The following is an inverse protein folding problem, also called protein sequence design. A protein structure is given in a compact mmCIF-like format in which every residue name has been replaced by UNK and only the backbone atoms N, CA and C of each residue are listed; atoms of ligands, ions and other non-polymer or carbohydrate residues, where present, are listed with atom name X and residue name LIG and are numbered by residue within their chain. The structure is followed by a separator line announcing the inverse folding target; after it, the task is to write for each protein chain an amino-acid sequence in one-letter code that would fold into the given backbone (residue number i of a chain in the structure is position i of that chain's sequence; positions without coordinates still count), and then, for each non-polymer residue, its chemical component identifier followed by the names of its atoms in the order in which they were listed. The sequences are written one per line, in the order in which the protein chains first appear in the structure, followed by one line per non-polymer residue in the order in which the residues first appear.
data_IF_267348637970
#
_entry.id   IF_267348637970
#
_cell.length_a   1.000
_cell.length_b   1.000
_cell.length_c   1.000
_cell.angle_alpha   90.00
_cell.angle_beta   90.00
_cell.angle_gamma   90.00
#
_symmetry.space_group_name_H-M   'P 1'
#
loop_
_entity.id
_entity.type
_entity.pdbx_description
1 polymer ?
#
# COMPACT_ATOMS: atom_id res chain seq x y z
N UNK A 1 4.88 -15.30 -14.18
CA UNK A 1 5.46 -13.68 -14.46
C UNK A 1 6.11 -12.92 -14.00
N UNK A 2 6.72 -12.12 -14.52
CA UNK A 2 8.43 -11.06 -14.07
C UNK A 2 7.53 -10.27 -13.34
N UNK A 3 8.12 -9.69 -12.62
CA UNK A 3 7.77 -9.04 -11.08
C UNK A 3 8.31 -7.76 -11.70
N UNK A 4 7.81 -6.54 -11.49
CA UNK A 4 8.38 -5.71 -12.00
C UNK A 4 8.27 -4.39 -11.10
N UNK A 5 9.34 -3.01 -11.37
CA UNK A 5 9.40 -2.06 -10.12
C UNK A 5 9.32 -0.70 -11.21
N UNK A 6 8.78 0.24 -11.17
CA UNK A 6 8.69 1.31 -11.11
C UNK A 6 9.97 2.30 -10.73
N UNK A 7 10.86 3.06 -10.93
CA UNK A 7 11.84 3.63 -10.33
C UNK A 7 11.74 5.25 -10.57
N UNK A 8 11.77 6.20 -9.81
CA UNK A 8 11.57 7.67 -10.36
C UNK A 8 12.70 8.15 -11.50
N UNK A 9 12.53 8.74 -11.92
CA UNK A 9 13.42 9.60 -12.84
C UNK A 9 14.53 9.99 -12.17
N UNK A 10 14.15 10.55 -10.90
CA UNK A 10 14.83 11.60 -9.97
C UNK A 10 16.12 10.72 -8.85
N UNK A 11 15.58 9.28 -8.55
CA UNK A 11 16.45 8.41 -7.90
C UNK A 11 17.80 8.73 -8.35
N UNK A 12 18.44 8.94 -7.45
CA UNK A 12 20.07 9.12 -7.84
C UNK A 12 20.99 7.31 -7.66
N UNK A 13 20.55 6.31 -6.90
CA UNK A 13 21.48 5.70 -6.98
C UNK A 13 21.85 4.77 -8.38
N UNK A 14 22.25 4.27 -8.40
CA UNK A 14 22.94 3.52 -9.44
C UNK A 14 23.32 1.74 -9.22
N UNK A 15 23.18 1.22 -7.75
CA UNK A 15 24.07 0.42 -7.54
C UNK A 15 22.24 -0.52 -6.92
N UNK A 16 20.81 0.44 -6.54
CA UNK A 16 19.49 -0.23 -6.18
C UNK A 16 19.03 -0.98 -7.91
N UNK A 17 18.86 -0.36 -8.82
CA UNK A 17 18.49 -0.63 -9.85
C UNK A 17 19.35 -1.76 -10.35
N UNK A 18 20.72 -2.20 -10.27
CA UNK A 18 21.88 -3.04 -10.84
C UNK A 18 21.23 -4.35 -10.47
N UNK A 19 21.05 -4.18 -8.90
CA UNK A 19 20.70 -5.06 -7.96
C UNK A 19 19.66 -5.75 -8.25
N UNK A 20 18.59 -5.41 -8.64
CA UNK A 20 17.21 -5.43 -9.01
C UNK A 20 17.16 -5.85 -9.94
N UNK A 21 17.77 -5.68 -11.42
CA UNK A 21 18.12 -6.07 -12.72
C UNK A 21 18.67 -7.71 -12.45
N UNK A 22 20.24 -7.93 -12.07
CA UNK A 22 20.38 -8.98 -11.66
C UNK A 22 19.75 -9.66 -10.72
N UNK A 23 18.48 -9.74 -9.73
CA UNK A 23 17.58 -10.55 -9.52
C UNK A 23 16.24 -10.66 -10.38
N UNK A 24 16.44 -10.40 -11.58
CA UNK A 24 15.63 -10.81 -12.76
C UNK A 24 14.28 -9.45 -12.65
N UNK A 25 14.10 -8.56 -11.92
CA UNK A 25 13.35 -7.58 -11.78
C UNK A 25 12.87 -6.58 -12.97
N UNK A 26 12.15 -6.67 -13.54
CA UNK A 26 11.90 -5.26 -14.49
C UNK A 26 12.26 -4.23 -13.99
N UNK A 27 12.77 -3.22 -14.54
CA UNK A 27 13.06 -2.14 -14.17
C UNK A 27 11.92 -0.85 -15.20
N UNK A 28 11.24 -0.24 -15.30
CA UNK A 28 10.81 0.87 -15.67
C UNK A 28 10.80 2.51 -14.83
N UNK A 29 11.58 3.12 -16.16
CA UNK A 29 11.65 4.72 -15.16
C UNK A 29 10.32 5.53 -15.55
N UNK A 30 10.18 6.13 -14.51
CA UNK A 30 8.61 6.97 -14.83
C UNK A 30 9.17 8.60 -13.82
N UNK A 31 8.68 9.47 -14.35
CA UNK A 31 8.40 10.73 -13.25
C UNK A 31 7.22 10.04 -11.83
N UNK A 32 7.11 9.75 -10.97
CA UNK A 32 6.83 9.59 -10.16
C UNK A 32 6.21 11.08 -9.29
N UNK A 33 4.53 10.84 -9.09
CA UNK A 33 4.20 11.52 -8.19
C UNK A 33 4.48 12.02 -6.88
N UNK A 34 4.82 10.84 -6.14
CA UNK A 34 5.89 10.53 -4.63
C UNK A 34 5.75 9.12 -4.20
N UNK A 35 7.40 9.25 -3.71
CA UNK A 35 8.12 7.96 -3.87
C UNK A 35 8.63 8.38 -5.01
N UNK A 36 9.73 6.78 -4.31
CA UNK A 36 10.81 6.35 -5.48
C UNK A 36 10.58 5.37 -6.12
N UNK A 37 9.85 4.53 -5.68
CA UNK A 37 10.02 3.21 -6.23
C UNK A 37 8.51 2.53 -6.16
N UNK A 38 8.18 2.23 -7.27
CA UNK A 38 6.58 1.58 -7.03
C UNK A 38 6.76 0.50 -7.43
N UNK A 39 6.25 -0.38 -6.41
CA UNK A 39 6.20 -2.08 -6.17
C UNK A 39 4.98 -2.60 -6.31
N UNK A 40 3.89 -2.00 -6.42
CA UNK A 40 2.69 -2.61 -6.55
C UNK A 40 1.92 -1.32 -7.05
N UNK A 41 0.25 -1.46 -7.57
CA UNK A 41 -0.35 -0.70 -7.73
C UNK A 41 -1.12 0.41 -6.61
N UNK A 42 -0.75 -0.85 -5.09
CA UNK A 42 -1.26 0.43 -3.74
C UNK A 42 -0.15 0.30 -2.99
N UNK A 43 0.88 -0.35 -3.28
CA UNK A 43 2.57 -0.05 -2.44
C UNK A 43 3.71 0.37 -3.16
N UNK A 44 4.17 1.56 -2.28
CA UNK A 44 5.22 2.63 -3.21
C UNK A 44 6.14 2.75 -1.84
N UNK A 45 7.79 2.84 -1.80
CA UNK A 45 8.64 3.01 -1.07
C UNK A 45 9.44 4.44 -1.28
N UNK A 46 9.54 5.40 -0.38
CA UNK A 46 10.34 6.33 -0.40
C UNK A 46 11.59 6.00 0.36
N UNK A 47 12.92 6.23 -0.40
CA UNK A 47 14.05 6.00 0.14
C UNK A 47 14.89 7.39 0.88
N UNK A 48 15.44 7.34 1.90
CA UNK A 48 16.32 7.92 1.87
C UNK A 48 17.68 7.39 3.17
N UNK A 49 18.58 8.30 2.59
CA UNK A 49 20.16 8.12 3.39
C UNK A 49 19.87 8.27 4.23
N UNK A 50 20.67 7.68 5.50
CA UNK A 50 20.74 8.59 7.09
C UNK A 50 20.61 10.19 6.70
N UNK A 51 21.74 10.91 6.15
CA UNK A 51 21.74 12.41 5.87
C UNK A 51 20.29 13.02 5.00
N UNK A 52 20.10 12.09 4.62
CA UNK A 52 18.83 12.77 3.83
C UNK A 52 16.99 13.20 4.83
N UNK A 53 17.50 11.39 5.59
CA UNK A 53 16.50 11.42 6.32
C UNK A 53 16.67 12.80 7.50
N UNK A 54 17.83 12.83 7.93
CA UNK A 54 18.21 13.74 9.22
C UNK A 54 17.91 14.82 8.44
N UNK A 55 18.43 15.48 7.36
CA UNK A 55 18.19 16.87 6.90
C UNK A 55 16.22 17.62 6.49
N UNK A 56 15.87 16.34 6.23
CA UNK A 56 14.44 16.17 5.91
C UNK A 56 13.74 16.43 7.23
N UNK A 57 13.92 15.93 8.42
CA UNK A 57 13.14 15.81 9.59
C UNK A 57 13.43 17.61 10.07
N UNK A 58 15.00 18.37 9.84
CA UNK A 58 15.30 19.58 10.52
C UNK A 58 14.50 20.44 9.89
N UNK A 59 14.37 20.32 7.97
CA UNK A 59 14.09 21.10 6.95
C UNK A 59 11.93 21.21 7.10
N UNK A 60 11.18 20.10 7.85
CA UNK A 60 10.10 19.59 8.17
C UNK A 60 9.52 19.01 6.90
N UNK A 61 10.75 18.69 5.63
CA UNK A 61 9.98 18.32 4.61
C UNK A 61 9.66 16.69 4.73
N UNK A 62 10.09 16.59 5.57
CA UNK A 62 10.16 14.31 5.13
C UNK A 62 8.35 14.36 5.37
N UNK A 63 7.84 14.83 6.73
CA UNK A 63 6.25 14.79 6.69
C UNK A 63 5.32 15.26 5.49
N UNK A 64 5.69 16.28 5.01
CA UNK A 64 4.85 16.55 3.76
C UNK A 64 5.25 15.75 2.79
N UNK A 65 6.15 14.86 2.36
CA UNK A 65 6.50 14.18 1.25
C UNK A 65 5.80 12.42 2.43
N UNK A 66 5.52 12.43 3.01
CA UNK A 66 4.83 11.30 3.73
C UNK A 66 3.29 11.06 3.55
N UNK A 67 2.95 12.81 3.57
CA UNK A 67 1.60 12.84 3.51
C UNK A 67 1.08 12.35 2.04
N UNK A 68 2.03 12.93 0.90
CA UNK A 68 1.61 12.99 -0.46
C UNK A 68 1.36 11.37 -0.40
N UNK A 69 2.90 10.85 -0.43
CA UNK A 69 2.79 9.61 -0.57
C UNK A 69 1.45 8.51 0.11
N UNK A 70 1.23 8.72 1.06
CA UNK A 70 0.07 8.37 2.08
C UNK A 70 -1.46 8.73 1.23
N UNK A 71 -1.50 9.73 0.77
CA UNK A 71 -2.36 10.36 -0.55
C UNK A 71 -2.55 9.69 -2.03
N UNK A 72 -1.09 8.91 -2.09
CA UNK A 72 -1.24 8.16 -3.19
C UNK A 72 -1.19 6.33 -3.96
N UNK A 73 -0.75 6.06 -2.36
CA UNK A 73 -0.81 4.60 -1.81
C UNK A 73 -1.35 4.43 -0.65
N UNK A 74 -2.00 2.68 -1.03
CA UNK A 74 -2.71 2.67 0.00
C UNK A 74 -1.93 1.96 1.48
N UNK A 75 -0.47 1.83 0.93
CA UNK A 75 0.77 0.78 1.64
C UNK A 75 1.85 2.08 1.45
N UNK A 76 2.00 3.24 1.59
CA UNK A 76 3.19 3.67 1.95
C UNK A 76 4.21 3.29 2.78
N UNK A 77 5.34 3.31 1.99
CA UNK A 77 6.87 2.38 3.23
C UNK A 77 7.89 3.70 3.32
N UNK A 78 8.58 3.73 4.35
CA UNK A 78 9.93 5.05 4.46
C UNK A 78 11.04 3.91 4.56
N UNK A 79 11.98 3.21 3.81
CA UNK A 79 13.01 3.05 3.80
C UNK A 79 14.20 3.90 4.25
N UNK A 80 14.71 3.96 5.38
CA UNK A 80 15.54 4.53 5.99
C UNK A 80 17.21 3.50 5.50
N UNK A 81 17.97 3.79 4.83
CA UNK A 81 19.36 3.38 4.92
C UNK A 81 20.47 4.31 5.34
N UNK A 82 20.98 3.32 6.48
CA UNK A 82 21.61 3.40 7.33
C UNK A 82 23.04 3.08 7.39
N UNK A 83 23.82 3.19 6.72
CA UNK A 83 25.63 3.05 6.66
C UNK A 83 26.07 3.38 8.25
N UNK A 84 25.67 4.61 8.06
CA UNK A 84 26.33 5.35 9.90
C UNK A 84 25.51 5.38 10.71
N UNK A 85 25.89 6.19 11.74
CA UNK A 85 25.38 6.27 12.74
C UNK A 85 24.34 7.82 12.68
N UNK A 86 23.28 7.74 13.43
CA UNK A 86 22.63 9.43 13.16
C UNK A 86 22.93 10.45 13.47
N UNK A 87 23.80 11.54 12.91
CA UNK A 87 24.09 12.43 13.84
C UNK A 87 23.01 13.31 14.69
N UNK A 88 21.46 13.33 14.43
CA UNK A 88 21.00 13.65 15.28
C UNK A 88 20.43 12.63 16.50
N UNK A 89 19.78 13.91 17.39
CA UNK A 89 19.62 12.75 19.01
C UNK A 89 19.03 11.69 18.52
N UNK A 90 19.00 10.48 19.58
CA UNK A 90 18.26 9.07 19.44
C UNK A 90 16.39 9.62 19.39
N UNK A 91 16.07 10.81 20.50
CA UNK A 91 14.46 11.08 20.64
C UNK A 91 13.91 11.96 19.20
N UNK A 92 15.06 12.48 18.38
CA UNK A 92 14.46 13.40 17.46
C UNK A 92 14.29 11.94 16.03
N UNK A 93 15.25 11.31 16.06
CA UNK A 93 15.18 10.21 15.23
C UNK A 93 13.70 9.13 15.29
N UNK A 94 13.91 8.46 16.73
CA UNK A 94 12.45 7.61 17.33
C UNK A 94 10.93 8.51 17.03
N UNK A 95 11.51 10.00 17.63
CA UNK A 95 10.16 10.66 17.21
C UNK A 95 9.57 10.99 15.95
N UNK A 96 10.56 11.55 14.79
CA UNK A 96 9.97 11.21 13.38
C UNK A 96 9.79 9.87 12.96
N UNK A 97 10.01 8.37 13.45
CA UNK A 97 9.68 7.10 13.24
C UNK A 97 8.18 6.98 13.60
N UNK A 98 8.18 7.07 14.83
CA UNK A 98 6.76 7.03 15.55
C UNK A 98 5.98 8.08 15.29
N UNK A 99 5.64 8.95 14.37
CA UNK A 99 5.23 10.11 13.47
C UNK A 99 5.13 9.70 12.46
N UNK A 100 5.53 9.10 11.84
CA UNK A 100 5.83 8.67 9.86
C UNK A 100 4.50 7.76 10.08
N UNK A 101 5.06 6.69 11.50
CA UNK A 101 3.63 5.84 11.34
C UNK A 101 2.69 5.74 12.46
N UNK A 102 2.47 6.85 13.46
CA UNK A 102 1.16 7.02 13.74
C UNK A 102 0.56 7.98 13.11
N UNK A 103 1.19 8.76 12.68
CA UNK A 103 -0.04 10.22 11.91
C UNK A 103 -0.08 9.84 10.64
N UNK A 104 1.07 9.53 9.82
CA UNK A 104 1.05 9.05 8.39
C UNK A 104 0.36 7.78 7.69
N UNK A 105 0.55 7.15 8.75
CA UNK A 105 0.17 5.01 8.42
C UNK A 105 1.23 4.97 7.77
N UNK A 106 2.50 5.62 7.14
CA UNK A 106 3.78 5.30 6.77
C UNK A 106 4.65 3.97 7.56
N UNK A 107 5.01 3.10 7.24
CA UNK A 107 5.64 1.80 7.44
C UNK A 107 7.07 2.11 7.03
N UNK A 108 7.95 2.23 8.32
CA UNK A 108 9.26 2.65 8.42
C UNK A 108 10.06 1.17 8.24
N UNK A 109 10.85 1.07 7.21
CA UNK A 109 12.27 -0.20 7.14
C UNK A 109 13.52 0.44 7.34
N UNK A 110 14.50 -0.36 7.93
CA UNK A 110 15.93 0.04 8.19
C UNK A 110 16.52 -0.93 6.83
N UNK A 111 17.42 -0.29 6.72
CA UNK A 111 19.05 -1.18 6.03
C UNK A 111 19.91 -0.12 6.05
N UNK A 112 20.89 -1.48 6.07
CA UNK A 112 22.50 -1.04 6.22
C UNK A 112 23.15 -0.89 4.75
N UNK A 113 22.91 -1.14 3.82
CA UNK A 113 23.20 -0.91 2.58
C UNK A 113 22.67 -0.66 1.49
N UNK A 114 23.37 -0.33 0.07
CA UNK A 114 22.21 -0.30 -0.99
C UNK A 114 21.75 -1.31 -1.37
N UNK A 115 22.48 -2.72 -1.51
CA UNK A 115 22.37 -4.08 -1.93
C UNK A 115 21.23 -4.48 -1.06
N UNK A 116 21.60 -4.15 0.63
CA UNK A 116 20.10 -4.68 1.25
C UNK A 116 18.88 -4.10 1.30
N UNK A 117 19.05 -2.68 0.89
CA UNK A 117 17.79 -2.14 0.29
C UNK A 117 16.90 -2.42 -0.70
N UNK A 118 18.01 -2.93 -1.73
CA UNK A 118 17.61 -3.87 -3.02
C UNK A 118 16.88 -4.85 -2.73
N UNK A 119 17.54 -5.78 -2.43
CA UNK A 119 16.56 -7.08 -1.40
C UNK A 119 15.53 -6.80 -0.83
N UNK A 120 15.67 -5.65 0.08
CA UNK A 120 14.06 -5.48 0.21
C UNK A 120 13.04 -5.18 -0.18
N UNK A 121 13.45 -3.99 -1.54
CA UNK A 121 12.42 -3.59 -2.30
C UNK A 121 12.02 -4.87 -3.38
N UNK A 122 13.28 -6.03 -3.59
CA UNK A 122 12.74 -7.29 -4.49
C UNK A 122 11.73 -7.72 -3.63
N UNK A 123 11.84 -8.15 -2.30
CA UNK A 123 11.25 -9.13 -1.95
C UNK A 123 9.79 -8.40 -1.07
N UNK A 124 9.92 -7.36 -1.31
CA UNK A 124 8.43 -6.37 -1.06
C UNK A 124 7.41 -6.75 -2.15
N UNK A 125 7.87 -6.40 -4.02
CA UNK A 125 8.08 -6.52 -5.23
C UNK A 125 6.82 -8.10 -5.23
N UNK A 126 7.88 -8.84 -4.70
CA UNK A 126 7.74 -10.28 -5.16
C UNK A 126 6.22 -10.62 -4.16
N UNK A 127 5.87 -10.64 -3.02
CA UNK A 127 5.05 -10.46 -2.06
C UNK A 127 3.74 -9.40 -2.47
N UNK A 128 3.72 -8.49 -3.19
CA UNK A 128 2.47 -7.84 -3.55
C UNK A 128 2.17 -8.17 -4.86
N UNK A 129 3.20 -8.31 -6.05
CA UNK A 129 2.62 -8.91 -7.30
C UNK A 129 2.97 -10.75 -6.71
N UNK A 130 2.39 -11.13 -5.86
CA UNK A 130 2.52 -13.07 -6.15
C UNK A 130 1.06 -13.05 -6.92
N UNK A 131 0.40 -12.33 -6.49
CA UNK A 131 -1.14 -12.95 -7.28
C UNK A 131 -1.60 -12.50 -8.45
N UNK A 132 -0.55 -11.72 -8.98
CA UNK A 132 -0.58 -10.93 -9.99
C UNK A 132 -1.71 -9.96 -10.46
N UNK A 133 -1.99 -9.65 -9.19
CA UNK A 133 -3.48 -8.79 -8.72
C UNK A 133 -2.63 -7.05 -8.66
N UNK A 134 -1.53 -7.36 -8.41
CA UNK A 134 -0.87 -5.55 -7.76
C UNK A 134 -0.03 -5.90 -8.71
N UNK A 135 0.32 -4.95 -9.91
CA UNK A 135 1.16 -4.79 -10.95
C UNK A 135 1.26 -3.37 -10.54
N UNK A 136 2.47 -2.83 -10.60
CA UNK A 136 2.82 -1.43 -10.21
C UNK A 136 2.18 -0.46 -11.30
N UNK A 137 2.01 0.50 -11.00
CA UNK A 137 1.04 0.97 -11.96
C UNK A 137 1.52 2.68 -11.23
N UNK A 138 1.62 3.84 -12.53
CA UNK A 138 2.07 4.92 -11.98
C UNK A 138 0.42 5.21 -11.86
N UNK A 139 0.81 5.52 -10.14
CA UNK A 139 -0.73 6.65 -10.16
C UNK A 139 -0.52 7.84 -10.00
N UNK A 140 -0.99 8.31 -11.01
CA UNK A 140 -0.94 10.08 -11.47
C UNK A 140 -1.93 10.55 -9.88
N UNK A 141 -2.10 11.36 -8.96
CA UNK A 141 -2.35 12.12 -8.18
C UNK A 141 -3.55 12.37 -8.67
N UNK A 142 -4.89 11.84 -7.79
CA UNK A 142 -6.00 11.34 -8.05
C UNK A 142 -6.77 11.21 -9.54
N UNK A 143 -6.37 9.76 -10.02
CA UNK A 143 -6.87 8.94 -10.68
C UNK A 143 -8.29 8.70 -10.21
N UNK A 144 -9.38 9.37 -9.83
CA UNK A 144 -10.21 8.49 -8.92
C UNK A 144 -10.51 7.11 -9.52
N UNK A 145 -10.90 6.33 -8.38
CA UNK A 145 -10.60 4.76 -8.74
C UNK A 145 -11.52 4.32 -9.74
N UNK A 146 -11.35 3.76 -10.29
CA UNK A 146 -11.98 3.27 -11.41
C UNK A 146 -13.02 3.03 -10.97
N UNK A 147 -14.65 2.89 -11.76
CA UNK A 147 -15.50 2.22 -10.96
C UNK A 147 -15.52 0.65 -10.73
N UNK A 148 -14.52 -0.02 -11.23
CA UNK A 148 -14.38 -1.05 -10.85
C UNK A 148 -13.93 -1.26 -9.32
N UNK A 149 -12.42 -0.52 -9.64
CA UNK A 149 -11.95 -0.13 -8.36
C UNK A 149 -12.61 0.18 -7.03
N UNK A 150 -13.37 1.23 -7.32
CA UNK A 150 -14.39 1.33 -6.24
C UNK A 150 -15.73 0.68 -6.04
N UNK A 151 -15.99 -0.37 -6.85
CA UNK A 151 -16.57 -1.60 -6.40
C UNK A 151 -15.91 -2.31 -5.37
N UNK A 152 -14.83 -3.12 -5.85
CA UNK A 152 -13.67 -3.63 -4.76
C UNK A 152 -13.28 -3.10 -3.02
N UNK A 153 -13.26 -1.94 -3.37
CA UNK A 153 -13.31 -1.08 -2.19
C UNK A 153 -14.62 -1.16 -1.30
N UNK A 154 -15.64 -0.66 -1.80
CA UNK A 154 -16.66 -0.94 -1.35
C UNK A 154 -16.79 -2.38 -0.73
N UNK A 155 -17.15 -3.45 -1.19
CA UNK A 155 -17.22 -4.91 -0.71
C UNK A 155 -16.34 -5.12 -0.07
N UNK A 156 -14.51 -4.67 -0.05
CA UNK A 156 -13.62 -5.18 0.38
C UNK A 156 -13.83 -4.43 1.78
N UNK A 157 -14.65 -3.11 2.21
CA UNK A 157 -15.13 -3.03 3.58
C UNK A 157 -15.94 -3.69 3.86
N UNK A 158 -16.63 -4.48 3.63
CA UNK A 158 -17.07 -5.52 4.43
C UNK A 158 -16.97 -6.65 5.52
N UNK A 159 -16.90 -6.97 6.52
CA UNK A 159 -16.20 -7.55 7.65
C UNK A 159 -16.22 -9.05 6.96
N UNK A 160 -14.95 -10.04 6.54
CA UNK A 160 -15.14 -11.15 6.16
C UNK A 160 -14.89 -11.22 4.32
N UNK A 161 -14.73 -10.35 3.91
CA UNK A 161 -15.20 -9.95 2.15
C UNK A 161 -13.13 -9.80 1.89
N UNK A 162 -12.43 -10.65 1.11
CA UNK A 162 -11.15 -10.31 1.17
C UNK A 162 -11.23 -10.15 -0.47
N UNK A 163 -10.00 -9.42 -0.91
CA UNK A 163 -9.86 -9.14 -2.31
C UNK A 163 -10.07 -10.54 -3.38
N UNK A 164 -9.80 -11.76 -3.57
CA UNK A 164 -10.76 -12.52 -4.27
C UNK A 164 -11.92 -12.79 -4.10
N UNK A 165 -12.71 -12.72 -2.89
CA UNK A 165 -13.97 -12.80 -2.44
C UNK A 165 -15.12 -11.89 -3.25
N UNK A 166 -14.53 -10.04 -2.90
CA UNK A 166 -15.19 -9.13 -3.67
C UNK A 166 -15.19 -9.64 -5.23
N UNK A 167 -14.39 -10.31 -6.08
CA UNK A 167 -13.97 -10.17 -7.54
C UNK A 167 -15.40 -11.13 -7.54
N UNK A 168 -14.99 -12.06 -6.73
CA UNK A 168 -16.18 -13.76 -7.04
C UNK A 168 -17.01 -13.08 -6.77
N UNK A 169 -17.96 -12.28 -5.64
CA UNK A 169 -19.39 -11.53 -5.36
C UNK A 169 -19.30 -11.02 -7.19
N UNK A 170 -18.92 -9.99 -7.29
CA UNK A 170 -18.73 -8.87 -8.32
C UNK A 170 -19.03 -9.52 -9.55
N UNK A 171 -18.27 -10.90 -10.00
CA UNK A 171 -18.74 -11.70 -10.84
C UNK A 171 -19.82 -12.48 -11.04
N UNK A 172 -20.31 -12.77 -9.64
CA UNK A 172 -22.08 -13.62 -9.58
C UNK A 172 -22.87 -12.76 -10.05
N UNK A 173 -23.02 -11.50 -8.73
CA UNK A 173 -24.07 -10.62 -8.73
C UNK A 173 -24.00 -9.24 -10.27
N UNK A 174 -22.88 -9.22 -10.85
CA UNK A 174 -22.56 -8.05 -11.41
C UNK A 174 -22.58 -6.51 -11.26
N UNK A 175 -22.60 -6.86 -10.07
CA UNK A 175 -22.34 -4.98 -9.50
C UNK A 175 -22.61 -5.18 -7.62
N UNK A 176 -22.09 -3.87 -7.17
CA UNK A 176 -22.30 -3.40 -5.80
C UNK A 176 -23.45 -3.78 -5.49
N UNK A 177 -24.08 -3.24 -6.00
CA UNK A 177 -25.96 -3.50 -5.72
C UNK A 177 -26.82 -4.99 -5.54
N UNK A 178 -26.32 -5.65 -6.91
CA UNK A 178 -26.31 -7.22 -7.16
C UNK A 178 -26.26 -7.73 -5.63
N UNK A 179 -24.84 -7.55 -5.31
CA UNK A 179 -24.01 -8.00 -3.72
C UNK A 179 -25.16 -7.77 -2.77
N UNK A 180 -25.40 -6.42 -2.50
CA UNK A 180 -25.96 -5.49 -1.27
C UNK A 180 -27.47 -6.39 -1.57
N UNK A 181 -27.75 -6.47 -2.12
CA UNK A 181 -29.63 -6.84 -2.66
C UNK A 181 -29.65 -8.50 -2.47
N UNK A 182 -28.48 -9.55 -2.33
CA UNK A 182 -28.26 -10.30 -2.11
C UNK A 182 -28.73 -11.14 -0.85
N UNK A 183 -29.75 -11.89 -0.65
CA UNK A 183 -29.97 -12.64 0.36
C UNK A 183 -29.32 -13.87 0.84
N UNK A 184 -29.16 -13.98 1.93
CA UNK A 184 -28.16 -15.30 2.19
C UNK A 184 -27.92 -16.61 1.49
N UNK A 185 -29.40 -16.87 1.33
CA UNK A 185 -28.74 -18.01 -0.04
C UNK A 185 -28.77 -17.90 -1.05
N UNK A 186 -28.92 -16.76 -1.67
CA UNK A 186 -28.46 -16.23 -2.68
C UNK A 186 -26.37 -16.12 -2.62
N UNK A 187 -25.88 -15.23 -1.76
CA UNK A 187 -24.32 -15.32 -0.72
C UNK A 187 -23.44 -16.61 -1.04
N UNK A 188 -24.68 -17.94 -0.62
CA UNK A 188 -24.01 -19.14 -0.51
C UNK A 188 -23.56 -20.14 -1.61
N UNK A 189 -24.13 -19.17 -2.40
CA UNK A 189 -23.45 -19.89 -3.75
C UNK A 189 -22.77 -19.99 -4.31
N UNK A 190 -21.56 -18.58 -3.96
CA UNK A 190 -20.34 -18.16 -4.40
C UNK A 190 -19.54 -18.78 -3.46
N UNK A 191 -18.17 -19.38 -3.81
CA UNK A 191 -17.52 -20.25 -3.22
C UNK A 191 -16.84 -19.37 -2.07
N UNK A 192 -16.46 -20.27 -1.43
CA UNK A 192 -15.88 -19.92 0.51
C UNK A 192 -17.01 -19.00 1.14
N UNK A 193 -17.98 -18.82 0.33
CA UNK A 193 -19.27 -18.06 1.61
C UNK A 193 -19.88 -19.17 2.18
N UNK A 194 -19.92 -19.62 3.02
CA UNK A 194 -20.77 -20.78 4.26
C UNK A 194 -21.61 -19.90 4.59
N UNK A 195 -22.66 -20.54 4.97
CA UNK A 195 -23.88 -20.30 5.58
C UNK A 195 -23.40 -18.84 6.68
N UNK A 196 -22.58 -19.50 7.58
CA UNK A 196 -22.38 -18.12 8.41
C UNK A 196 -21.73 -16.90 8.22
N UNK A 197 -20.99 -16.68 7.42
CA UNK A 197 -20.17 -16.04 6.83
C UNK A 197 -21.98 -15.31 5.60
N UNK A 198 -22.37 -15.74 5.28
CA UNK A 198 -23.52 -15.53 4.60
C UNK A 198 -24.30 -14.23 5.56
N UNK A 199 -24.67 -14.79 6.68
CA UNK A 199 -25.60 -14.47 7.57
C UNK A 199 -24.41 -13.12 8.32
N UNK A 200 -23.47 -13.30 8.24
CA UNK A 200 -22.60 -12.09 8.65
C UNK A 200 -22.33 -10.53 8.11
N UNK A 201 -22.40 -11.18 6.74
CA UNK A 201 -22.65 -9.72 5.37
C UNK A 201 -24.10 -9.34 5.77
N UNK A 202 -24.95 -10.31 5.70
CA UNK A 202 -26.44 -9.37 5.83
C UNK A 202 -26.40 -9.05 6.96
N UNK A 203 -26.04 -9.30 8.31
CA UNK A 203 -26.17 -8.39 9.45
C UNK A 203 -25.42 -7.21 9.45
N UNK A 204 -24.73 -6.98 8.75
CA UNK A 204 -23.55 -5.63 8.72
C UNK A 204 -24.75 -4.87 7.55
N UNK A 205 -25.18 -5.74 6.29
CA UNK A 205 -25.84 -4.57 5.06
C UNK A 205 -27.42 -3.97 5.90
N UNK A 206 -27.86 -5.16 6.37
CA UNK A 206 -29.00 -4.41 6.79
C UNK A 206 -29.50 -3.87 8.28
N UNK A 207 -28.48 -3.76 8.95
CA UNK A 207 -28.83 -3.16 10.21
C UNK A 207 -28.73 -1.48 10.18
N UNK A 208 -30.17 -1.29 11.14
CA UNK A 208 -29.66 -0.35 11.30
C UNK A 208 -28.94 0.81 11.95
N UNK A 209 -28.87 2.20 11.24
CA UNK A 209 -27.70 3.07 12.17
C UNK A 209 -27.79 3.47 13.46
N UNK A 210 -27.37 2.92 14.51
CA UNK A 210 -27.50 3.90 15.33
C UNK A 210 -25.96 4.38 15.78
N UNK A 211 -26.47 5.73 15.85
CA UNK A 211 -25.72 6.96 16.51
C UNK A 211 -24.83 6.68 17.82
N UNK A 212 -23.86 6.11 18.14
CA UNK A 212 -22.82 6.04 19.49
C UNK A 212 -22.63 7.83 19.50
N UNK A 213 -23.12 7.80 20.64
CA UNK A 213 -22.48 9.04 21.49
C UNK A 213 -21.29 8.70 21.27
N UNK A 214 -20.12 10.03 21.02
CA UNK A 214 -19.11 9.84 21.29
C UNK A 214 -18.91 9.46 22.75
N UNK A 215 -18.02 9.19 23.21
CA UNK A 215 -17.94 8.60 24.84
C UNK A 215 -16.44 9.46 24.46
N UNK A 216 -16.48 10.48 25.55
CA UNK A 216 -15.44 11.98 25.54
C UNK A 216 -14.43 11.73 26.73
#
# INVERSE_FOLDING_TARGET
MQVRVIIDTRERSMVIPEELAAHGIKIEYATVPAGDYIVSDRACIERKSAGDFESSIMNSRLFDQLARLRESFAKPMLLIESTEDFRLNKNAITGAVLRAYLEYGVQVIFSNSQEETAELIEKIARMEQADSMHEPRLVGIKKAYSTYQWQLLILESIPGIGPKLAHALLRRFKSVRGVINAGPEQLVTVDKIGKKKAMRIEEVLAAEYEEKEDIK
#
